data_IF_294277560757
#
_entry.id   IF_294277560757
#
_cell.length_a   1.000
_cell.length_b   1.000
_cell.length_c   1.000
_cell.angle_alpha   90.00
_cell.angle_beta   90.00
_cell.angle_gamma   90.00
#
_symmetry.space_group_name_H-M   'P 1'
#
loop_
_entity.id
_entity.type
_entity.pdbx_description
1 polymer ?
#
# COMPACT_ATOMS: atom_id res chain seq x y z
N UNK A 1 -68.48 -24.46 13.16
CA UNK A 1 -67.97 -24.19 11.63
C UNK A 1 -67.54 -22.13 11.95
N UNK A 2 -67.00 -21.77 12.57
CA UNK A 2 -66.78 -20.44 12.89
C UNK A 2 -64.83 -20.14 12.81
N UNK A 3 -64.40 -20.72 13.03
CA UNK A 3 -63.28 -20.44 13.52
C UNK A 3 -61.86 -20.78 12.46
N UNK A 4 -61.88 -21.29 11.00
CA UNK A 4 -61.13 -21.37 10.39
C UNK A 4 -60.69 -20.23 9.61
N UNK A 5 -61.49 -18.99 9.82
CA UNK A 5 -61.38 -18.09 8.97
C UNK A 5 -60.24 -16.89 9.34
N UNK A 6 -60.05 -16.94 10.70
CA UNK A 6 -59.11 -16.38 11.48
C UNK A 6 -57.65 -16.22 11.65
N UNK A 7 -57.26 -17.55 11.17
CA UNK A 7 -55.63 -18.16 11.15
C UNK A 7 -55.21 -18.03 9.96
N UNK A 8 -55.97 -17.92 8.83
CA UNK A 8 -55.11 -17.85 7.32
C UNK A 8 -55.29 -16.37 7.18
N UNK A 9 -56.29 -15.61 7.90
CA UNK A 9 -55.86 -14.42 7.66
C UNK A 9 -54.62 -13.74 8.29
N UNK A 10 -53.86 -14.04 9.25
CA UNK A 10 -53.02 -13.87 10.45
C UNK A 10 -51.48 -14.53 9.55
N UNK A 11 -51.74 -15.41 8.47
CA UNK A 11 -50.66 -16.00 7.81
C UNK A 11 -50.17 -15.22 6.92
N UNK A 12 -50.86 -15.14 6.15
CA UNK A 12 -50.94 -13.73 5.11
C UNK A 12 -50.56 -12.73 5.14
N UNK A 13 -51.06 -12.22 6.50
CA UNK A 13 -49.53 -10.78 6.43
C UNK A 13 -48.38 -11.42 7.45
N UNK A 14 -48.37 -11.89 8.01
CA UNK A 14 -47.04 -12.39 7.97
C UNK A 14 -46.01 -12.84 7.31
N UNK A 15 -46.41 -13.57 5.94
CA UNK A 15 -45.66 -13.98 4.95
C UNK A 15 -45.45 -12.72 3.88
N UNK A 16 -46.55 -11.75 4.28
CA UNK A 16 -46.22 -10.09 3.51
C UNK A 16 -45.31 -9.25 4.57
N UNK A 17 -45.35 -9.47 5.74
CA UNK A 17 -44.21 -8.58 6.20
C UNK A 17 -43.00 -9.31 6.27
N UNK A 18 -42.45 -10.92 6.02
CA UNK A 18 -41.78 -11.34 5.41
C UNK A 18 -40.99 -11.09 4.42
N UNK A 19 -42.39 -11.01 3.41
CA UNK A 19 -41.63 -10.43 2.01
C UNK A 19 -41.00 -8.91 1.54
N UNK A 20 -41.35 -8.23 2.71
CA UNK A 20 -41.06 -6.42 3.37
C UNK A 20 -39.39 -6.56 3.58
N UNK A 21 -39.00 -7.41 4.51
CA UNK A 21 -38.04 -7.80 4.96
C UNK A 21 -36.54 -7.84 3.84
N UNK A 22 -36.78 -7.83 2.79
CA UNK A 22 -35.84 -8.28 1.67
C UNK A 22 -35.04 -7.03 1.31
N UNK A 23 -34.41 -6.23 1.64
CA UNK A 23 -33.11 -6.18 1.10
C UNK A 23 -31.88 -5.69 2.34
N UNK A 24 -31.76 -6.87 2.85
CA UNK A 24 -30.51 -6.84 3.86
C UNK A 24 -29.62 -7.48 3.39
N UNK A 25 -29.98 -7.80 1.98
CA UNK A 25 -28.64 -8.68 0.86
C UNK A 25 -28.37 -7.99 -0.54
N UNK A 26 -28.58 -6.62 -0.42
CA UNK A 26 -28.06 -5.72 -1.56
C UNK A 26 -26.87 -4.88 -0.63
N UNK A 27 -26.97 -4.64 0.81
CA UNK A 27 -25.34 -3.81 1.08
C UNK A 27 -24.27 -4.21 0.84
N UNK A 28 -24.17 -5.57 0.37
CA UNK A 28 -23.15 -6.22 0.02
C UNK A 28 -22.75 -6.44 -1.28
N UNK A 29 -23.29 -5.15 -1.88
CA UNK A 29 -23.00 -4.74 -3.42
C UNK A 29 -22.10 -3.69 -3.23
N UNK A 30 -22.24 -2.84 -2.87
CA UNK A 30 -21.08 -1.51 -3.33
C UNK A 30 -20.06 -1.37 -2.20
N UNK A 31 -18.59 -0.81 -2.75
CA UNK A 31 -17.59 -0.66 -1.90
C UNK A 31 -18.03 0.74 -2.12
N UNK A 32 -17.89 1.32 -0.78
CA UNK A 32 -18.12 2.81 -0.63
C UNK A 32 -17.21 3.78 -1.04
N UNK A 33 -17.14 4.82 -1.98
CA UNK A 33 -15.95 5.41 -2.27
C UNK A 33 -15.13 6.03 -0.73
N UNK A 34 -13.95 6.51 -0.61
CA UNK A 34 -13.22 6.88 0.02
C UNK A 34 -11.23 6.36 0.01
N UNK A 35 -10.87 6.97 1.06
CA UNK A 35 -9.60 6.38 1.27
C UNK A 35 -9.10 5.53 1.30
N UNK A 36 -7.72 4.96 0.56
CA UNK A 36 -6.77 3.67 1.12
C UNK A 36 -5.71 4.32 1.16
N UNK A 37 -5.38 3.95 2.64
CA UNK A 37 -3.98 3.83 3.31
C UNK A 37 -3.15 2.51 2.85
N UNK A 38 -2.00 2.53 2.19
CA UNK A 38 -0.90 2.22 1.51
C UNK A 38 0.27 2.32 2.56
N UNK A 39 1.14 1.52 2.51
CA UNK A 39 2.32 1.08 2.71
C UNK A 39 3.49 0.18 1.57
N UNK A 40 4.55 1.20 1.36
CA UNK A 40 5.22 1.21 0.40
C UNK A 40 6.91 -0.08 0.62
N UNK A 41 6.90 -1.61 0.77
CA UNK A 41 8.03 -2.21 1.52
C UNK A 41 9.30 -1.37 0.45
N UNK A 42 10.53 -1.66 1.39
CA UNK A 42 11.79 -0.88 0.95
C UNK A 42 12.34 -2.44 0.49
N UNK A 43 11.89 -3.62 0.00
CA UNK A 43 12.33 -4.37 -0.76
C UNK A 43 12.57 -4.58 -2.47
N UNK A 44 12.64 -3.93 -3.07
CA UNK A 44 12.70 -3.10 -4.29
C UNK A 44 11.93 -3.64 -5.70
N UNK A 45 10.50 -3.50 -4.43
CA UNK A 45 9.49 -3.68 -6.02
C UNK A 45 8.51 -2.15 -6.22
N UNK A 46 9.15 -1.50 -5.72
CA UNK A 46 8.71 0.10 -6.15
C UNK A 46 10.55 0.86 -6.67
N UNK A 47 9.93 1.34 -7.72
CA UNK A 47 11.11 1.82 -8.44
C UNK A 47 10.73 2.81 -9.37
N UNK A 48 11.42 3.36 -9.97
CA UNK A 48 11.89 4.56 -10.91
C UNK A 48 12.58 3.53 -12.14
N UNK A 49 12.64 3.52 -13.67
CA UNK A 49 12.99 3.43 -14.16
C UNK A 49 13.36 4.61 -15.36
N UNK A 50 14.52 4.90 -15.97
CA UNK A 50 15.19 5.68 -16.60
C UNK A 50 15.37 5.39 -18.05
N UNK A 51 15.10 4.43 -18.72
CA UNK A 51 15.70 3.51 -19.89
C UNK A 51 14.65 4.33 -20.97
N UNK A 52 13.46 4.75 -21.12
CA UNK A 52 12.93 4.86 -22.16
C UNK A 52 13.17 6.94 -22.23
N UNK A 53 13.40 7.26 -20.74
CA UNK A 53 13.31 8.65 -20.88
C UNK A 53 14.50 8.84 -19.40
N UNK A 54 15.63 8.96 -20.22
CA UNK A 54 16.53 9.55 -19.09
C UNK A 54 16.94 10.21 -18.30
N UNK A 55 17.37 10.43 -17.37
CA UNK A 55 17.40 12.25 -16.69
C UNK A 55 18.74 12.68 -17.57
N UNK A 56 18.61 13.68 -18.11
CA UNK A 56 19.01 14.09 -19.09
C UNK A 56 20.94 14.43 -18.61
N UNK A 57 21.75 14.84 -19.97
CA UNK A 57 23.12 14.82 -19.64
C UNK A 57 22.81 16.15 -19.42
N UNK A 58 24.32 17.14 -18.18
CA UNK A 58 24.06 18.15 -17.30
C UNK A 58 23.60 18.18 -16.45
N UNK A 59 22.39 17.31 -15.76
CA UNK A 59 21.64 17.51 -14.62
C UNK A 59 21.41 17.40 -13.51
N UNK A 60 22.82 16.88 -13.22
CA UNK A 60 23.96 16.56 -11.89
C UNK A 60 25.23 17.60 -11.63
N UNK A 61 25.88 17.39 -12.48
CA UNK A 61 26.42 18.82 -12.42
C UNK A 61 26.88 18.66 -14.41
N UNK A 62 28.00 19.96 -14.17
CA UNK A 62 28.25 20.05 -15.48
C UNK A 62 29.38 19.00 -15.84
N UNK A 63 29.03 18.52 -17.71
CA UNK A 63 29.88 17.08 -18.01
C UNK A 63 29.36 15.57 -17.70
N UNK A 64 28.11 15.76 -16.82
CA UNK A 64 27.54 14.47 -16.23
C UNK A 64 26.84 13.99 -17.63
N UNK A 65 26.90 12.16 -17.42
CA UNK A 65 26.33 11.50 -18.18
C UNK A 65 24.59 11.54 -18.32
N UNK A 66 23.84 11.36 -19.29
CA UNK A 66 22.43 10.71 -18.86
C UNK A 66 22.37 9.77 -18.08
N UNK A 67 21.30 9.87 -17.29
CA UNK A 67 21.27 8.46 -16.58
C UNK A 67 19.56 7.62 -16.80
N UNK A 68 20.23 6.46 -17.32
CA UNK A 68 19.17 5.63 -17.53
C UNK A 68 18.77 4.44 -17.11
N UNK A 69 19.83 4.46 -15.58
CA UNK A 69 19.11 3.42 -14.69
C UNK A 69 17.64 3.57 -14.24
N UNK A 70 17.91 2.64 -13.31
CA UNK A 70 16.59 2.60 -12.20
C UNK A 70 17.19 3.42 -10.70
N UNK A 71 16.25 3.77 -10.08
CA UNK A 71 16.31 3.97 -9.09
C UNK A 71 15.00 3.36 -7.51
N UNK A 72 15.66 2.62 -6.80
CA UNK A 72 14.61 1.89 -5.79
C UNK A 72 14.28 2.92 -4.48
N UNK A 73 12.82 2.69 -4.03
CA UNK A 73 11.99 3.62 -3.57
C UNK A 73 11.80 2.86 -2.22
N UNK A 74 11.76 3.37 -1.10
CA UNK A 74 10.64 2.93 0.20
C UNK A 74 9.83 4.07 0.40
N UNK A 75 8.79 3.18 1.23
CA UNK A 75 7.78 4.48 1.80
C UNK A 75 8.39 5.22 2.85
N UNK A 76 8.03 6.80 2.78
CA UNK A 76 8.34 7.46 4.45
C UNK A 76 6.98 7.80 4.72
N UNK A 77 6.80 7.32 6.01
CA UNK A 77 5.30 7.46 6.79
C UNK A 77 5.09 9.06 6.56
N UNK A 78 3.78 9.74 6.17
CA UNK A 78 3.32 11.08 5.68
C UNK A 78 3.29 11.58 7.16
N UNK A 79 3.81 12.53 7.51
CA UNK A 79 3.79 13.06 8.93
C UNK A 79 1.54 14.10 8.83
N UNK A 80 1.34 13.90 9.91
CA UNK A 80 0.22 14.24 10.12
C UNK A 80 -0.41 14.73 11.48
N UNK A 81 -1.82 15.52 11.29
CA UNK A 81 -2.71 16.02 12.34
C UNK A 81 -3.76 15.48 12.28
N UNK A 82 -4.07 15.12 13.81
CA UNK A 82 -2.61 14.64 15.02
C UNK A 82 -1.91 13.73 14.79
N UNK A 83 -0.16 14.03 14.81
CA UNK A 83 0.63 13.78 14.68
C UNK A 83 0.44 11.70 14.97
N UNK A 84 0.74 11.28 13.82
CA UNK A 84 0.46 9.44 14.01
C UNK A 84 -0.71 8.70 13.49
N UNK A 85 -1.90 9.44 13.28
CA UNK A 85 -2.84 9.32 13.32
C UNK A 85 -2.97 8.64 12.07
N UNK A 86 -2.39 8.64 10.79
CA UNK A 86 -2.27 7.29 9.60
C UNK A 86 -0.81 6.41 10.04
N UNK A 87 -0.32 6.38 10.90
CA UNK A 87 1.07 5.69 11.38
C UNK A 87 2.16 5.25 10.00
N UNK A 88 1.76 4.44 9.98
CA UNK A 88 3.30 4.43 8.81
C UNK A 88 2.93 3.97 7.46
N UNK A 89 1.79 4.50 7.16
CA UNK A 89 1.07 5.25 5.72
C UNK A 89 2.06 5.86 4.88
N UNK A 90 2.51 5.83 4.02
CA UNK A 90 3.58 6.45 3.06
C UNK A 90 2.66 7.16 1.42
N UNK A 91 1.69 6.51 1.25
CA UNK A 91 0.47 6.87 0.15
C UNK A 91 -0.49 6.54 0.82
N UNK A 92 -1.38 7.75 -0.22
CA UNK A 92 -2.94 7.80 0.53
C UNK A 92 -3.35 7.45 -1.38
N UNK A 93 -4.25 6.40 -1.47
CA UNK A 93 -5.12 6.91 -2.59
C UNK A 93 -6.54 6.81 -2.41
N UNK A 94 -7.42 7.25 -3.11
CA UNK A 94 -8.73 7.64 -3.13
C UNK A 94 -9.55 7.16 -4.16
N UNK A 95 -10.86 6.49 -3.84
CA UNK A 95 -11.12 5.94 -4.92
C UNK A 95 -12.42 7.40 -5.04
N UNK A 96 -12.63 7.65 -5.82
CA UNK A 96 -13.65 8.59 -6.78
C UNK A 96 -15.09 8.39 -6.22
N UNK A 97 -15.69 6.82 -7.13
CA UNK A 97 -16.86 7.04 -6.99
C UNK A 97 -17.17 4.61 -5.94
N UNK A 98 -18.79 4.98 -5.52
CA UNK A 98 -18.33 3.84 -5.10
C UNK A 98 -18.54 2.72 -6.81
N UNK A 99 -18.29 1.57 -5.95
CA UNK A 99 -17.95 0.31 -6.98
C UNK A 99 -18.60 -0.63 -6.59
N UNK A 100 -19.88 -0.36 -7.57
CA UNK A 100 -20.90 -1.70 -7.83
C UNK A 100 -20.93 -2.82 -8.31
N UNK A 101 -21.00 -3.88 -7.54
CA UNK A 101 -20.43 -5.42 -8.25
C UNK A 101 -21.66 -6.06 -9.01
N UNK A 102 -21.32 -6.40 -10.30
CA UNK A 102 -22.12 -6.81 -11.51
C UNK A 102 -22.52 -8.44 -11.13
N UNK A 103 -23.12 -8.89 -12.01
CA UNK A 103 -23.27 -10.31 -11.46
C UNK A 103 -22.19 -11.21 -11.94
N UNK A 104 -20.85 -11.15 -12.31
CA UNK A 104 -19.70 -11.32 -12.23
C UNK A 104 -18.86 -11.27 -11.23
N UNK A 105 -19.02 -10.77 -10.40
CA UNK A 105 -18.61 -10.19 -9.42
C UNK A 105 -17.50 -9.64 -9.32
N UNK A 106 -17.76 -8.30 -10.50
CA UNK A 106 -16.65 -7.83 -10.61
C UNK A 106 -17.04 -6.00 -10.52
N UNK A 107 -16.58 -5.26 -9.96
CA UNK A 107 -16.49 -3.88 -9.28
C UNK A 107 -15.63 -3.14 -10.57
N UNK A 108 -15.89 -1.81 -10.86
CA UNK A 108 -14.38 -0.64 -10.72
C UNK A 108 -14.61 0.76 -10.51
N UNK A 109 -13.57 1.38 -10.03
CA UNK A 109 -13.34 2.59 -9.69
C UNK A 109 -12.89 3.41 -10.21
N UNK A 110 -12.57 4.96 -9.74
CA UNK A 110 -11.59 5.87 -10.52
C UNK A 110 -10.99 5.66 -9.20
N UNK A 111 -9.32 6.08 -9.15
CA UNK A 111 -8.45 6.33 -8.04
C UNK A 111 -8.25 7.91 -8.75
N UNK A 112 -7.48 8.77 -7.41
CA UNK A 112 -6.58 9.87 -7.35
C UNK A 112 -5.80 9.06 -6.67
N UNK A 113 -4.37 9.72 -6.79
CA UNK A 113 -3.48 9.50 -5.44
C UNK A 113 -3.49 10.84 -4.99
N UNK A 114 -3.56 11.37 -3.38
CA UNK A 114 -4.16 12.25 -2.75
C UNK A 114 -2.40 12.43 -2.17
N UNK A 115 -1.34 11.84 -1.75
CA UNK A 115 -0.38 11.68 -0.58
C UNK A 115 0.25 10.82 -1.26
N UNK A 116 2.11 10.55 -1.62
CA UNK A 116 2.82 10.46 -1.66
C UNK A 116 3.96 10.68 -1.07
N UNK A 117 4.92 10.12 -0.24
CA UNK A 117 6.22 10.47 0.09
C UNK A 117 7.22 8.96 -0.03
N UNK A 118 8.28 9.19 -0.69
CA UNK A 118 9.22 7.72 -1.17
C UNK A 118 10.79 8.56 -0.14
N UNK A 119 11.37 8.03 -0.28
CA UNK A 119 13.25 7.89 -0.58
C UNK A 119 13.67 6.63 -0.85
N UNK A 120 14.67 7.56 -1.69
CA UNK A 120 15.51 5.74 -2.63
C UNK A 120 15.90 5.07 -1.36
N UNK A 121 15.78 3.95 -1.59
CA UNK A 121 16.74 2.30 -0.27
C UNK A 121 18.39 3.00 -0.02
N UNK A 122 18.88 4.00 -1.42
CA UNK A 122 19.97 4.23 -0.88
C UNK A 122 20.33 5.25 -1.32
N UNK A 123 21.74 5.99 -1.05
CA UNK A 123 22.34 7.41 -1.93
C UNK A 123 22.57 6.86 -2.99
N UNK A 124 21.84 7.98 -3.91
CA UNK A 124 22.11 7.46 -5.52
C UNK A 124 23.90 8.56 -6.00
N UNK A 125 24.63 7.59 -6.65
CA UNK A 125 25.93 7.89 -6.76
C UNK A 125 26.67 7.97 -8.39
N UNK A 126 27.06 8.85 -8.65
CA UNK A 126 27.37 9.17 -9.73
C UNK A 126 29.05 10.22 -9.46
N UNK A 127 29.49 10.33 -10.50
CA UNK A 127 30.80 11.08 -10.72
C UNK A 127 30.71 12.51 -10.34
N UNK A 128 29.68 13.13 -10.12
CA UNK A 128 29.40 14.38 -9.90
C UNK A 128 28.86 14.40 -8.02
N UNK A 129 29.15 13.11 -7.17
CA UNK A 129 28.67 13.00 -6.06
C UNK A 129 27.83 11.83 -5.67
N UNK A 130 27.23 12.41 -4.46
CA UNK A 130 25.87 11.28 -3.66
C UNK A 130 25.18 12.29 -3.39
N UNK A 131 23.64 11.51 -3.20
CA UNK A 131 22.69 12.51 -3.15
C UNK A 131 21.72 11.54 -2.37
N UNK A 132 20.65 12.35 -1.62
CA UNK A 132 19.43 11.27 -1.53
C UNK A 132 18.38 12.03 -2.33
N UNK A 133 17.61 10.69 -2.31
CA UNK A 133 16.84 10.80 -3.64
C UNK A 133 15.13 11.02 -2.40
N UNK A 134 14.35 11.72 -2.59
CA UNK A 134 13.22 12.18 -2.02
C UNK A 134 12.32 11.84 -3.61
N UNK A 135 11.21 11.52 -3.37
CA UNK A 135 9.76 11.64 -4.63
C UNK A 135 8.69 11.83 -3.89
N UNK A 136 7.89 13.08 -4.11
CA UNK A 136 6.13 13.47 -3.99
C UNK A 136 5.39 13.64 -4.87
N UNK A 137 4.12 13.63 -4.77
CA UNK A 137 3.39 14.33 -5.76
C UNK A 137 3.66 15.27 -6.06
N UNK A 138 3.72 15.85 -7.33
CA UNK A 138 3.76 17.26 -8.03
C UNK A 138 2.99 17.59 -9.10
N UNK A 139 1.77 18.88 -9.02
CA UNK A 139 0.65 19.08 -9.80
C UNK A 139 -0.59 18.30 -9.72
N UNK A 140 -1.08 18.20 -10.56
CA UNK A 140 -2.60 17.91 -10.65
C UNK A 140 -2.39 16.24 -11.16
N UNK A 141 -3.20 15.54 -10.25
CA UNK A 141 -2.38 13.90 -10.36
C UNK A 141 -3.32 13.61 -11.20
N UNK A 142 -3.43 12.57 -12.18
CA UNK A 142 -4.20 11.94 -13.04
C UNK A 142 -5.48 10.66 -12.58
N UNK A 143 -6.32 10.72 -13.18
CA UNK A 143 -7.21 9.97 -12.99
C UNK A 143 -7.22 8.57 -13.49
N UNK A 144 -7.08 7.57 -12.24
CA UNK A 144 -6.73 6.20 -13.18
C UNK A 144 -7.95 4.88 -12.47
N UNK A 145 -7.84 3.59 -12.74
CA UNK A 145 -9.12 2.85 -12.90
C UNK A 145 -8.30 1.56 -11.72
N UNK A 146 -9.37 1.61 -11.16
CA UNK A 146 -9.20 0.18 -10.34
C UNK A 146 -10.68 -1.01 -10.60
N UNK A 147 -9.47 -1.90 -10.97
CA UNK A 147 -10.69 -3.32 -10.87
C UNK A 147 -10.66 -3.89 -9.78
N UNK A 148 -11.70 -4.47 -9.11
CA UNK A 148 -11.63 -5.15 -7.97
C UNK A 148 -12.89 -6.36 -8.13
N UNK A 149 -12.67 -7.35 -8.01
CA UNK A 149 -13.45 -8.69 -7.44
C UNK A 149 -13.29 -9.54 -6.70
N UNK A 150 -14.05 -9.40 -6.45
CA UNK A 150 -15.06 -10.54 -5.37
C UNK A 150 -15.04 -12.04 -5.52
N UNK A 151 -14.23 -12.77 -4.48
CA UNK A 151 -13.96 -14.23 -4.58
C UNK A 151 -15.01 -14.67 -3.40
N UNK A 152 -15.44 -13.62 -2.18
CA UNK A 152 -16.19 -14.18 -0.99
C UNK A 152 -17.37 -12.81 -0.90
N UNK A 153 -18.11 -13.44 0.26
CA UNK A 153 -18.52 -11.90 0.73
C UNK A 153 -18.17 -11.01 1.05
N UNK A 154 -16.75 -11.13 1.58
CA UNK A 154 -16.52 -9.78 2.26
C UNK A 154 -14.65 -9.97 1.65
N UNK A 155 -14.03 -10.48 1.16
CA UNK A 155 -12.81 -10.31 0.59
C UNK A 155 -12.95 -10.56 -0.78
N UNK A 156 -11.72 -10.57 -1.37
CA UNK A 156 -11.85 -10.62 -2.63
C UNK A 156 -9.91 -10.24 -3.41
N UNK A 157 -9.85 -10.02 -4.85
CA UNK A 157 -8.85 -9.29 -4.98
C UNK A 157 -9.15 -7.84 -5.99
N UNK A 158 -8.16 -7.39 -6.08
CA UNK A 158 -8.14 -5.85 -6.80
C UNK A 158 -6.71 -5.71 -7.44
N UNK A 159 -7.07 -4.80 -9.11
CA UNK A 159 -5.89 -4.53 -9.70
C UNK A 159 -6.02 -2.76 -9.70
N UNK A 160 -4.95 -2.24 -9.23
CA UNK A 160 -4.82 -1.07 -9.41
C UNK A 160 -4.14 -0.47 -10.55
N UNK A 161 -4.47 0.29 -11.60
CA UNK A 161 -3.46 1.15 -12.29
C UNK A 161 -3.41 2.37 -11.70
N UNK A 162 -1.86 2.58 -10.52
CA UNK A 162 -1.55 3.85 -10.11
C UNK A 162 -0.60 4.44 -11.78
N UNK A 163 -0.91 5.59 -11.82
CA UNK A 163 -0.23 6.93 -12.54
C UNK A 163 -0.28 7.84 -11.45
N UNK A 164 1.32 8.55 -11.48
CA UNK A 164 1.35 9.81 -10.58
C UNK A 164 2.30 10.60 -11.90
N UNK A 165 1.98 12.15 -11.06
CA UNK A 165 2.58 13.16 -11.46
C UNK A 165 3.44 13.18 -10.62
N UNK A 166 4.89 13.00 -10.42
CA UNK A 166 5.88 13.07 -9.53
C UNK A 166 6.82 14.20 -9.56
N UNK A 167 7.45 14.49 -8.08
CA UNK A 167 8.87 15.52 -8.57
C UNK A 167 9.75 14.31 -7.21
N UNK A 168 10.89 14.27 -8.09
CA UNK A 168 12.07 13.79 -7.53
C UNK A 168 13.11 14.42 -7.27
N UNK A 169 13.57 14.81 -6.07
CA UNK A 169 14.27 15.27 -5.53
C UNK A 169 16.02 14.41 -5.64
N UNK A 170 16.78 15.36 -5.75
CA UNK A 170 18.48 14.90 -5.48
C UNK A 170 18.65 15.88 -4.42
N UNK A 171 19.05 15.31 -3.44
CA UNK A 171 19.61 16.53 -2.42
C UNK A 171 21.32 15.75 -1.86
N UNK A 172 21.68 17.03 -2.26
CA UNK A 172 23.28 16.30 -2.04
C UNK A 172 24.26 16.58 -1.06
N UNK A 173 24.87 15.33 -0.57
CA UNK A 173 25.15 14.74 0.86
C UNK A 173 26.27 15.71 1.29
N UNK A 174 27.62 15.38 0.34
CA UNK A 174 28.73 15.26 0.92
C UNK A 174 29.33 16.90 0.40
N UNK A 175 28.42 17.73 -0.13
CA UNK A 175 28.66 19.37 -0.72
C UNK A 175 27.58 19.71 -0.29
N UNK A 176 27.89 21.09 -0.22
CA UNK A 176 27.13 22.54 -0.03
C UNK A 176 26.30 22.42 -1.73
N UNK A 177 25.32 22.78 -2.07
CA UNK A 177 24.53 22.84 -3.17
C UNK A 177 23.28 22.91 -3.07
N UNK A 178 22.73 23.32 -3.91
CA UNK A 178 21.12 23.08 -4.39
C UNK A 178 20.73 21.50 -4.21
N UNK A 179 19.62 21.60 -3.94
CA UNK A 179 18.64 20.56 -4.55
C UNK A 179 18.02 20.37 -5.85
N UNK A 180 18.12 19.55 -6.85
CA UNK A 180 18.05 19.45 -7.92
C UNK A 180 17.06 18.86 -7.91
N UNK A 181 15.69 18.98 -9.02
CA UNK A 181 14.26 18.58 -8.99
C UNK A 181 14.09 18.01 -10.21
N UNK A 182 13.41 17.36 -10.52
CA UNK A 182 13.02 16.59 -11.68
C UNK A 182 11.68 15.46 -11.76
N UNK A 183 10.95 17.05 -12.56
CA UNK A 183 9.52 16.65 -12.56
C UNK A 183 9.10 15.35 -13.66
N UNK A 184 7.99 14.66 -13.18
CA UNK A 184 7.55 13.55 -14.56
C UNK A 184 6.32 12.81 -13.88
N UNK A 185 5.86 12.35 -14.99
CA UNK A 185 4.74 11.01 -15.41
C UNK A 185 5.11 10.07 -14.46
N UNK A 186 4.87 9.18 -13.72
CA UNK A 186 5.55 7.66 -13.70
C UNK A 186 4.21 7.00 -13.37
N UNK A 187 4.67 5.85 -14.90
CA UNK A 187 3.51 4.99 -14.54
C UNK A 187 3.96 3.50 -13.67
N UNK A 188 3.22 3.39 -12.78
CA UNK A 188 3.56 2.27 -12.11
C UNK A 188 2.81 0.65 -12.76
N UNK A 189 3.63 -0.48 -12.52
CA UNK A 189 2.72 -1.75 -13.33
C UNK A 189 1.59 -1.97 -12.43
N UNK A 190 0.64 -2.52 -13.20
CA UNK A 190 -0.45 -2.79 -12.62
C UNK A 190 -0.07 -4.48 -11.43
N UNK A 191 -0.36 -3.92 -10.32
CA UNK A 191 0.03 -5.46 -9.41
C UNK A 191 -1.37 -5.84 -8.86
N UNK A 192 -1.47 -7.03 -9.06
CA UNK A 192 -2.62 -7.91 -8.06
C UNK A 192 -2.82 -7.92 -6.56
N UNK A 193 -3.74 -7.49 -6.06
CA UNK A 193 -3.17 -7.20 -4.68
C UNK A 193 -5.08 -7.93 -3.70
N UNK A 194 -4.72 -8.63 -2.79
CA UNK A 194 -6.30 -8.61 -2.05
C UNK A 194 -6.75 -7.41 -1.58
N UNK A 195 -8.25 -7.58 -0.83
CA UNK A 195 -8.85 -6.99 0.06
C UNK A 195 -9.77 -7.50 0.79
N UNK A 196 -10.27 -6.74 1.90
CA UNK A 196 -11.34 -7.52 2.89
C UNK A 196 -12.26 -6.61 3.10
N UNK A 197 -13.79 -6.54 3.77
CA UNK A 197 -14.45 -5.55 3.66
C UNK A 197 -14.16 -5.32 5.36
N UNK A 198 -13.47 -5.81 6.35
CA UNK A 198 -12.98 -4.99 7.80
C UNK A 198 -11.60 -5.11 7.29
N UNK A 199 -10.98 -4.21 8.09
CA UNK A 199 -9.54 -4.33 8.61
C UNK A 199 -9.16 -5.75 9.42
N UNK A 200 -7.98 -5.89 9.77
CA UNK A 200 -7.48 -6.53 10.92
C UNK A 200 -7.36 -5.68 11.78
N UNK A 201 -6.76 -6.06 12.77
CA UNK A 201 -6.82 -5.30 14.80
C UNK A 201 -5.83 -4.04 15.10
N UNK A 202 -5.17 -4.41 13.53
CA UNK A 202 -3.66 -3.48 13.73
C UNK A 202 -3.81 -2.38 13.03
N UNK A 203 -5.08 -2.19 12.05
CA UNK A 203 -5.66 -0.85 11.21
C UNK A 203 -5.69 0.38 11.87
N UNK A 204 -5.05 0.74 11.75
CA UNK A 204 -5.53 2.42 11.93
C UNK A 204 -6.69 3.31 11.05
N UNK A 205 -7.90 2.76 11.89
CA UNK A 205 -8.86 4.32 10.98
C UNK A 205 -8.85 5.41 11.23
N UNK A 206 -9.22 6.14 10.31
CA UNK A 206 -9.59 7.84 10.85
C UNK A 206 -10.70 8.50 9.69
N UNK A 207 -11.59 8.66 11.40
CA UNK A 207 -13.12 8.80 10.79
C UNK A 207 -12.61 10.78 10.68
N UNK A 208 -13.84 10.82 8.94
CA UNK A 208 -13.69 12.42 8.93
C UNK A 208 -12.35 12.76 7.95
N UNK A 209 -11.70 13.93 8.13
CA UNK A 209 -10.87 14.61 7.54
C UNK A 209 -9.61 14.80 8.16
N UNK A 210 -8.67 14.00 7.53
CA UNK A 210 -7.42 14.36 8.32
C UNK A 210 -6.14 15.28 7.10
N UNK A 211 -5.29 15.95 7.93
CA UNK A 211 -4.50 17.01 7.52
C UNK A 211 -3.36 15.97 7.41
N UNK A 212 -2.43 16.19 6.38
CA UNK A 212 -1.72 15.43 5.59
C UNK A 212 -0.51 16.70 5.27
N UNK A 213 0.62 15.88 5.49
CA UNK A 213 1.80 16.55 4.57
C UNK A 213 2.34 15.89 3.40
N UNK A 214 1.59 16.46 2.57
CA UNK A 214 1.89 16.45 0.78
C UNK A 214 3.15 16.91 0.05
N UNK A 215 3.86 17.44 0.52
CA UNK A 215 5.42 17.75 0.20
C UNK A 215 6.62 17.59 0.88
N UNK A 216 6.61 16.41 1.64
CA UNK A 216 7.84 16.39 2.47
C UNK A 216 8.23 17.00 3.55
N UNK A 217 7.96 18.18 3.77
CA UNK A 217 8.90 19.25 4.42
C UNK A 217 8.32 19.17 6.11
N UNK A 218 7.86 18.14 6.40
CA UNK A 218 7.17 17.75 8.12
C UNK A 218 5.90 18.38 8.55
N UNK A 219 5.34 18.81 7.77
CA UNK A 219 4.29 19.57 8.35
C UNK A 219 3.07 19.72 7.24
N UNK A 220 2.25 19.15 7.78
CA UNK A 220 0.81 18.53 7.62
C UNK A 220 0.20 20.17 6.94
N UNK A 221 -0.16 20.28 5.79
CA UNK A 221 -0.56 20.75 5.19
C UNK A 221 -2.14 21.12 4.13
N UNK A 222 -2.58 20.00 4.14
CA UNK A 222 -3.25 19.00 3.01
C UNK A 222 -4.86 18.73 3.91
N UNK A 223 -5.92 18.91 3.65
CA UNK A 223 -7.00 18.00 4.20
C UNK A 223 -7.05 16.68 3.13
N UNK A 224 -7.17 15.31 3.85
CA UNK A 224 -7.25 13.97 2.81
C UNK A 224 -8.70 13.69 3.80
N UNK A 225 -9.74 12.87 3.02
CA UNK A 225 -10.74 12.22 3.40
C UNK A 225 -10.02 11.00 4.55
N UNK A 226 -11.00 11.08 5.56
CA UNK A 226 -10.36 9.70 6.41
C UNK A 226 -10.46 7.97 5.08
N UNK A 227 -10.45 7.33 6.04
CA UNK A 227 -10.26 5.59 5.77
C UNK A 227 -11.67 5.12 5.55
N UNK A 228 -11.66 4.70 4.13
CA UNK A 228 -12.88 3.60 3.58
C UNK A 228 -13.39 3.11 4.82
N UNK A 229 -14.60 2.59 4.98
CA UNK A 229 -15.45 1.86 6.18
C UNK A 229 -15.46 0.19 5.43
N UNK A 230 -15.47 -0.40 4.32
CA UNK A 230 -16.03 -1.54 4.19
C UNK A 230 -14.85 -1.83 2.83
N UNK A 231 -13.07 -1.66 3.04
CA UNK A 231 -12.54 -1.44 1.65
C UNK A 231 -11.12 -1.80 2.23
N UNK A 232 -10.58 -2.72 2.90
CA UNK A 232 -9.37 -2.83 3.63
C UNK A 232 -8.35 -3.10 3.11
N UNK A 233 -7.38 -2.21 1.56
CA UNK A 233 -6.58 -3.15 0.81
C UNK A 233 -5.56 -3.16 1.33
N UNK A 234 -5.34 -4.63 0.78
CA UNK A 234 -4.17 -5.29 1.27
C UNK A 234 -4.47 -5.76 2.57
N UNK A 235 -5.60 -6.35 2.83
CA UNK A 235 -5.87 -7.39 4.19
C UNK A 235 -6.80 -8.74 3.58
N UNK A 236 -6.61 -9.49 4.69
CA UNK A 236 -7.63 -11.03 4.11
C UNK A 236 -8.38 -11.21 5.03
N UNK A 237 -9.44 -11.70 5.31
CA UNK A 237 -10.33 -12.20 6.13
C UNK A 237 -10.40 -12.77 7.29
N UNK A 238 -9.05 -14.04 7.72
CA UNK A 238 -8.19 -13.67 8.64
C UNK A 238 -7.59 -13.01 9.64
N UNK A 239 -8.22 -11.27 9.39
CA UNK A 239 -7.33 -10.19 9.80
C UNK A 239 -5.71 -9.73 9.97
N UNK A 240 -4.89 -11.07 8.74
CA UNK A 240 -3.63 -10.85 8.57
C UNK A 240 -3.39 -10.35 7.91
N UNK A 241 -2.36 -9.33 7.56
CA UNK A 241 -2.16 -8.53 6.53
C UNK A 241 -1.79 -9.11 4.99
N UNK A 242 -1.84 -8.91 4.03
CA UNK A 242 -1.44 -9.52 3.09
C UNK A 242 0.62 -9.89 2.75
N UNK A 243 1.09 -10.48 3.04
CA UNK A 243 2.26 -9.98 3.16
C UNK A 243 2.90 -10.11 1.71
N UNK A 244 3.42 -8.75 1.15
CA UNK A 244 3.94 -8.81 -0.47
C UNK A 244 4.13 -10.82 -0.85
N UNK A 245 4.56 -10.93 -2.07
CA UNK A 245 5.23 -12.14 -2.17
C UNK A 245 6.52 -11.92 -1.95
N UNK A 246 7.46 -10.98 -2.27
CA UNK A 246 8.65 -10.80 -2.03
C UNK A 246 9.31 -10.96 -0.59
N UNK A 247 8.16 -10.56 0.43
CA UNK A 247 7.98 -10.50 1.90
C UNK A 247 8.03 -11.56 2.28
N UNK A 248 7.51 -12.33 1.78
CA UNK A 248 6.97 -14.26 1.91
C UNK A 248 7.42 -14.98 1.36
N UNK A 249 8.40 -14.79 0.59
CA UNK A 249 9.93 -15.37 0.05
C UNK A 249 11.12 -15.31 0.66
N UNK A 250 11.16 -13.78 1.49
CA UNK A 250 11.94 -13.47 2.47
C UNK A 250 12.04 -13.90 4.01
N UNK A 251 10.71 -14.41 4.64
CA UNK A 251 9.95 -14.55 4.91
C UNK A 251 10.41 -16.15 5.05
N UNK A 252 9.97 -17.16 4.57
CA UNK A 252 10.41 -18.26 3.70
C UNK A 252 11.50 -18.25 3.80
N UNK A 253 12.56 -17.63 3.16
CA UNK A 253 13.67 -17.86 2.88
C UNK A 253 14.62 -17.52 4.32
N UNK A 254 14.20 -16.46 5.78
CA UNK A 254 14.10 -16.37 7.00
C UNK A 254 14.10 -17.73 8.01
N UNK A 255 12.95 -18.31 7.73
CA UNK A 255 12.38 -19.53 8.21
C UNK A 255 13.17 -20.40 7.93
N UNK A 256 13.40 -20.62 6.45
CA UNK A 256 14.14 -21.97 5.75
C UNK A 256 15.75 -21.55 6.58
N UNK A 257 16.05 -20.85 6.80
CA UNK A 257 17.30 -19.70 7.35
C UNK A 257 17.42 -20.00 9.13
N UNK A 258 16.55 -20.02 10.01
CA UNK A 258 15.96 -20.32 11.04
C UNK A 258 15.83 -21.59 11.42
N UNK A 259 15.78 -22.56 10.60
CA UNK A 259 15.72 -23.98 10.29
C UNK A 259 17.09 -24.40 10.03
N UNK A 260 17.99 -23.69 9.40
CA UNK A 260 19.13 -23.64 9.19
C UNK A 260 19.83 -22.81 10.55
N UNK A 261 19.41 -22.54 11.22
CA UNK A 261 20.89 -22.25 12.75
C UNK A 261 21.30 -23.25 12.47
N UNK A 262 22.56 -23.48 12.07
CA UNK A 262 23.66 -24.04 12.13
C UNK A 262 24.18 -24.45 13.77
N UNK A 263 23.64 -25.60 13.58
CA UNK A 263 24.48 -26.27 14.58
C UNK A 263 25.32 -25.94 14.71
N UNK A 264 26.17 -25.26 15.72
CA UNK A 264 27.58 -24.83 15.85
C UNK A 264 28.09 -26.38 15.34
N UNK A 265 29.20 -26.63 14.86
CA UNK A 265 29.66 -28.14 14.19
C UNK A 265 30.53 -28.52 15.43
N UNK A 266 29.02 -29.14 16.75
CA UNK A 266 29.84 -29.73 17.89
C UNK A 266 29.99 -31.09 17.34
N UNK A 267 30.80 -31.40 17.83
CA UNK A 267 31.65 -33.01 17.52
C UNK A 267 31.72 -33.71 18.97
N UNK A 268 31.13 -34.92 18.90
CA UNK A 268 31.41 -35.57 20.22
C UNK A 268 32.70 -36.44 19.85
N UNK A 269 32.94 -36.44 20.54
CA UNK A 269 34.46 -37.42 20.43
C UNK A 269 34.60 -38.30 22.16
N UNK A 270 35.36 -38.81 22.27
CA UNK A 270 35.54 -40.04 23.37
C UNK A 270 36.03 -38.88 25.10
N UNK A 271 36.38 -37.45 24.50
CA UNK A 271 37.06 -36.31 25.41
C UNK A 271 35.60 -35.64 25.69
N UNK A 272 34.41 -35.64 25.22
CA UNK A 272 33.60 -34.54 25.18
C UNK A 272 32.79 -33.96 24.24
N UNK A 273 31.90 -33.09 23.93
CA UNK A 273 31.28 -32.55 23.19
C UNK A 273 32.11 -31.21 22.88
N UNK A 274 32.37 -31.02 21.83
CA UNK A 274 33.67 -29.58 21.27
C UNK A 274 32.77 -28.87 20.51
N UNK A 275 32.61 -27.43 20.69
CA UNK A 275 31.58 -26.51 19.91
C UNK A 275 32.84 -25.20 19.70
N UNK A 276 32.99 -24.67 18.71
CA UNK A 276 34.33 -23.91 18.30
C UNK A 276 33.32 -22.40 18.64
N UNK A 277 34.16 -21.89 19.42
CA UNK A 277 33.96 -20.43 19.94
C UNK A 277 33.55 -19.12 19.12
N UNK A 278 32.44 -18.99 19.05
CA UNK A 278 31.98 -17.34 18.53
C UNK A 278 31.16 -17.07 18.02
N UNK A 279 29.78 -16.79 17.87
CA UNK A 279 29.02 -15.79 17.72
C UNK A 279 28.49 -15.63 18.55
N UNK A 280 28.37 -14.16 19.13
CA UNK A 280 27.30 -13.57 19.98
C UNK A 280 26.28 -12.82 18.96
N UNK A 281 25.08 -13.32 19.17
CA UNK A 281 23.96 -12.74 18.34
C UNK A 281 23.35 -11.38 19.40
N UNK A 282 23.72 -10.38 18.85
CA UNK A 282 23.06 -9.41 18.85
C UNK A 282 21.55 -9.08 17.98
N UNK A 283 20.62 -8.87 19.30
CA UNK A 283 18.79 -8.39 19.32
C UNK A 283 19.10 -7.40 19.56
#
# INVERSE_FOLDING_TARGET
>A
MRTTVSTVWRLTLAAALLALAVPAFAADLVIENGSDLWRTPGDGTTYAKFDTDPIPRDFFCSGSQPFSGRIIFQGVPIATRPRGVLGQTDTIVHRLDDAVFNAEGVATTRLQLRAMQFEGTKLFRNPCGKFKVGLVLDGAQPITEMEIRRLGSDHGIFVAQISANVKITFTPVDRKGATLELTREVRFPPARNVWASRPGPETLTSAGYVLVDTDANGRADTYVAGTSTNFAAGWRTDGSAAIPRAQLANQQARELLADQIFEPNCHEDPCGVHCPSGVYSYY
#
